data_IF_145507962189
#
_entry.id   IF_145507962189
#
_cell.length_a   1.000
_cell.length_b   1.000
_cell.length_c   1.000
_cell.angle_alpha   90.00
_cell.angle_beta   90.00
_cell.angle_gamma   90.00
#
_symmetry.space_group_name_H-M   'P 1'
#
loop_
_entity.id
_entity.type
_entity.pdbx_description
1 polymer ?
#
# COMPACT_ATOMS: atom_id res chain seq x y z
N UNK A 1 -25.32 13.95 10.90
CA UNK A 1 -23.80 14.28 11.11
C UNK A 1 -24.36 13.67 12.86
N UNK A 2 -24.01 13.10 13.19
CA UNK A 2 -23.75 12.51 14.90
C UNK A 2 -22.20 13.18 15.56
N UNK A 3 -22.18 14.05 16.46
CA UNK A 3 -21.34 14.62 16.79
C UNK A 3 -20.96 13.85 18.45
N UNK A 4 -19.70 13.17 18.23
CA UNK A 4 -19.09 12.74 19.47
C UNK A 4 -19.74 13.51 20.88
N UNK A 5 -20.18 12.72 21.86
CA UNK A 5 -20.44 13.45 23.12
C UNK A 5 -18.98 14.02 24.04
N UNK A 6 -18.21 13.61 23.44
CA UNK A 6 -16.71 13.67 24.50
C UNK A 6 -16.08 14.88 24.18
N UNK A 7 -15.85 14.79 22.35
CA UNK A 7 -15.11 16.03 21.94
C UNK A 7 -15.94 16.74 20.63
N UNK A 8 -15.55 18.09 20.16
CA UNK A 8 -16.62 18.34 18.77
C UNK A 8 -15.71 17.45 17.78
N UNK A 9 -15.79 16.45 17.55
CA UNK A 9 -14.81 15.84 16.06
C UNK A 9 -16.26 15.00 15.61
N UNK A 10 -16.31 15.50 14.31
CA UNK A 10 -17.09 14.51 13.64
C UNK A 10 -17.09 13.41 13.35
N UNK A 11 -17.66 12.44 13.74
CA UNK A 11 -17.85 10.69 13.65
C UNK A 11 -18.08 10.47 12.38
N UNK A 12 -16.86 10.36 11.78
CA UNK A 12 -16.71 9.71 9.99
C UNK A 12 -16.77 8.51 10.28
N UNK A 13 -18.12 7.86 10.12
CA UNK A 13 -18.36 6.54 9.36
C UNK A 13 -17.51 6.22 8.06
N UNK A 14 -16.74 5.87 8.51
CA UNK A 14 -15.87 4.76 7.31
C UNK A 14 -16.82 3.67 6.54
N UNK A 15 -17.37 3.58 5.78
CA UNK A 15 -18.03 2.41 4.64
C UNK A 15 -17.09 1.71 4.15
N UNK A 16 -16.23 2.25 3.40
CA UNK A 16 -15.29 1.39 2.61
C UNK A 16 -13.57 1.66 3.39
N UNK A 17 -12.99 0.24 3.23
CA UNK A 17 -11.25 0.91 3.22
C UNK A 17 -10.63 0.22 1.92
N UNK A 18 -10.14 1.22 1.10
CA UNK A 18 -9.53 0.44 0.14
C UNK A 18 -7.83 0.46 -0.77
N UNK A 19 -7.32 -0.46 -0.14
CA UNK A 19 -5.88 -0.81 -0.20
C UNK A 19 -5.13 -0.48 -1.67
N UNK A 20 -4.31 0.78 -1.72
CA UNK A 20 -3.62 0.73 -2.87
C UNK A 20 -2.05 0.99 -2.49
N UNK A 21 -1.30 0.92 -3.61
CA UNK A 21 -0.27 1.56 -3.88
C UNK A 21 0.19 2.46 -3.44
N UNK A 22 1.11 2.77 -2.46
CA UNK A 22 2.04 4.44 -2.14
C UNK A 22 2.91 4.40 -2.53
N UNK A 23 3.24 5.89 -2.55
CA UNK A 23 4.98 6.65 -3.02
C UNK A 23 5.17 5.57 -3.94
N UNK A 24 6.54 4.78 -4.25
CA UNK A 24 7.00 3.92 -4.89
C UNK A 24 6.28 3.11 -5.61
N UNK A 25 5.17 2.30 -5.12
CA UNK A 25 4.59 1.41 -5.68
C UNK A 25 3.54 2.62 -7.04
N UNK A 26 3.04 3.31 -5.73
CA UNK A 26 2.22 4.30 -7.35
C UNK A 26 3.13 4.41 -8.95
N UNK A 27 4.18 5.00 -8.51
CA UNK A 27 5.29 5.68 -9.93
C UNK A 27 4.92 3.89 -10.57
N UNK A 28 5.38 3.08 -9.91
CA UNK A 28 5.56 1.50 -10.59
C UNK A 28 4.35 1.27 -11.16
N UNK A 29 3.32 1.39 -10.67
CA UNK A 29 2.13 0.87 -11.15
C UNK A 29 1.61 2.25 -12.35
N UNK A 30 1.82 3.26 -12.72
CA UNK A 30 1.54 4.28 -13.49
C UNK A 30 2.48 3.72 -14.85
N UNK A 31 4.20 2.80 -14.55
CA UNK A 31 4.71 2.77 -15.32
C UNK A 31 4.63 2.08 -16.19
N UNK A 32 3.80 0.81 -15.41
CA UNK A 32 3.43 -0.45 -16.10
C UNK A 32 2.20 -0.50 -16.97
N UNK A 33 1.78 0.33 -16.50
CA UNK A 33 0.59 1.10 -17.33
C UNK A 33 0.76 1.89 -18.39
N UNK A 34 1.82 2.37 -18.99
CA UNK A 34 2.50 2.76 -20.11
C UNK A 34 2.90 1.59 -20.84
N UNK A 35 3.14 0.55 -20.52
CA UNK A 35 4.09 -0.95 -21.20
C UNK A 35 5.49 -0.79 -21.25
N UNK A 36 5.49 0.21 -20.13
CA UNK A 36 7.00 0.57 -19.91
C UNK A 36 7.65 -0.16 -18.65
N UNK A 37 8.64 -1.20 -19.24
CA UNK A 37 9.65 -2.18 -18.66
C UNK A 37 10.31 -1.02 -17.21
N UNK A 38 9.78 -0.94 -16.24
CA UNK A 38 10.33 -0.23 -14.71
C UNK A 38 11.42 -1.46 -14.26
N UNK A 39 12.21 -2.19 -13.85
CA UNK A 39 12.94 -2.40 -12.31
C UNK A 39 12.65 -1.41 -11.52
N UNK A 40 12.59 -2.51 -10.24
CA UNK A 40 11.82 -1.74 -9.61
C UNK A 40 12.51 -2.89 -8.04
N UNK A 41 13.52 -2.34 -7.02
CA UNK A 41 13.94 -2.43 -5.64
C UNK A 41 13.34 -1.73 -4.59
N UNK A 42 12.40 -2.97 -3.82
CA UNK A 42 11.72 -2.62 -2.91
C UNK A 42 12.13 -3.52 -1.23
N UNK A 43 12.13 -2.81 -0.11
CA UNK A 43 11.87 -3.41 1.26
C UNK A 43 10.93 -3.32 1.91
N UNK A 44 9.92 -4.84 2.22
CA UNK A 44 8.69 -4.63 2.82
C UNK A 44 9.25 -5.42 4.09
N UNK A 45 8.20 -5.24 5.23
CA UNK A 45 8.40 -6.62 6.31
C UNK A 45 7.60 -7.82 5.91
N UNK A 46 7.98 -8.95 6.99
CA UNK A 46 7.66 -10.16 6.41
C UNK A 46 6.13 -10.32 7.73
N UNK A 47 5.27 -9.48 7.53
CA UNK A 47 4.25 -9.43 7.63
C UNK A 47 2.86 -9.70 6.74
N UNK A 48 1.59 -9.04 7.26
CA UNK A 48 0.51 -9.37 6.35
C UNK A 48 0.45 -8.13 5.17
N UNK A 49 1.01 -7.49 5.90
CA UNK A 49 1.05 -5.88 4.82
C UNK A 49 1.89 -5.66 4.33
N UNK A 50 2.93 -6.57 3.83
CA UNK A 50 3.88 -7.42 3.19
C UNK A 50 3.50 -8.01 1.97
N UNK A 51 3.09 -9.19 2.22
CA UNK A 51 1.88 -9.75 1.66
C UNK A 51 0.83 -9.42 0.98
N UNK A 52 0.07 -8.65 1.26
CA UNK A 52 -0.53 -7.21 1.10
C UNK A 52 -0.51 -6.56 -0.16
N UNK A 53 1.30 -5.86 0.02
CA UNK A 53 1.91 -5.05 -1.06
C UNK A 53 2.69 -5.70 -2.05
N UNK A 54 2.98 -7.15 -1.71
CA UNK A 54 3.01 -8.49 -3.25
C UNK A 54 1.96 -8.15 -3.50
N UNK A 55 0.70 -8.87 -3.29
CA UNK A 55 -0.24 -8.83 -4.03
C UNK A 55 -1.27 -7.71 -4.98
N UNK A 56 -0.89 -6.89 -4.23
CA UNK A 56 -0.81 -5.23 -5.03
C UNK A 56 -0.14 -5.38 -6.15
N UNK A 57 1.07 -5.28 -5.87
CA UNK A 57 2.13 -5.58 -7.51
C UNK A 57 1.71 -6.53 -8.09
N UNK A 58 1.34 -7.73 -7.79
CA UNK A 58 1.31 -8.58 -8.93
C UNK A 58 0.20 -8.60 -9.89
N UNK A 59 -1.49 -7.84 -9.24
CA UNK A 59 -2.31 -7.21 -9.75
C UNK A 59 -2.02 -6.28 -10.61
N UNK A 60 -1.11 -5.46 -10.02
CA UNK A 60 -0.77 -4.17 -11.15
C UNK A 60 0.58 -4.72 -12.03
N UNK A 61 0.75 -6.06 -12.51
CA UNK A 61 1.46 -6.57 -13.43
C UNK A 61 3.25 -6.27 -12.98
N UNK A 62 3.44 -5.91 -11.84
CA UNK A 62 4.48 -5.31 -11.83
C UNK A 62 5.52 -6.47 -11.37
N UNK A 63 6.74 -6.21 -11.86
CA UNK A 63 7.73 -7.33 -11.46
C UNK A 63 8.36 -7.21 -10.09
N UNK A 64 8.10 -8.11 -9.08
CA UNK A 64 8.73 -7.75 -7.79
C UNK A 64 9.70 -9.23 -7.37
N UNK A 65 10.51 -9.47 -8.63
CA UNK A 65 11.84 -9.98 -8.46
C UNK A 65 12.81 -8.98 -7.04
N UNK A 66 13.01 -7.71 -7.50
CA UNK A 66 13.59 -7.33 -6.66
C UNK A 66 13.04 -6.48 -5.46
N UNK A 67 11.95 -7.20 -5.05
CA UNK A 67 10.94 -7.05 -3.59
C UNK A 67 11.47 -7.81 -2.33
N UNK A 68 12.20 -7.24 -1.68
CA UNK A 68 12.96 -7.97 -0.74
C UNK A 68 12.30 -7.83 0.68
N UNK A 69 12.16 -9.16 1.64
CA UNK A 69 11.36 -9.42 2.76
C UNK A 69 12.42 -9.39 3.59
N UNK A 70 12.12 -8.65 5.39
CA UNK A 70 12.83 -8.78 6.07
C UNK A 70 11.77 -8.65 7.36
N UNK A 71 12.39 -10.15 8.50
CA UNK A 71 11.68 -10.65 9.66
C UNK A 71 11.87 -9.02 10.83
N UNK A 72 12.74 -7.87 10.24
CA UNK A 72 14.05 -7.13 11.43
C UNK A 72 12.75 -5.55 11.15
N UNK A 73 11.92 -6.06 10.16
CA UNK A 73 11.13 -4.73 10.51
C UNK A 73 9.45 -4.97 9.56
N UNK A 74 8.58 -3.86 9.70
CA UNK A 74 7.34 -4.09 9.76
C UNK A 74 7.18 -2.93 7.90
N UNK A 75 6.39 -3.90 7.34
CA UNK A 75 6.00 -3.30 6.08
C UNK A 75 4.96 -1.50 6.35
N UNK A 76 5.77 -0.27 5.85
CA UNK A 76 5.14 0.77 5.90
C UNK A 76 3.34 1.01 5.48
N UNK A 77 2.26 1.22 6.29
CA UNK A 77 1.77 1.57 6.28
C UNK A 77 1.01 2.92 6.13
N UNK A 78 0.38 3.78 5.06
CA UNK A 78 -0.03 5.03 5.68
C UNK A 78 -1.40 5.10 6.05
N UNK A 79 -2.26 5.64 6.96
CA UNK A 79 -3.85 5.16 7.34
C UNK A 79 -4.15 6.43 7.36
N UNK A 80 -5.14 7.33 7.03
CA UNK A 80 -5.36 8.85 7.09
C UNK A 80 -6.05 8.91 8.25
#
# INVERSE_FOLDING_TARGET
>A
SRISPEAPVPVNRVSKMKEVLGGAGNVASNLSNLDCKAFRGALAGNDDHGRLLQHLLDADKIDTTGLITSDDRCTIIFRP
#
